data_IF_944297917295
#
_entry.id   IF_944297917295
#
_cell.length_a   1.000
_cell.length_b   1.000
_cell.length_c   1.000
_cell.angle_alpha   90.00
_cell.angle_beta   90.00
_cell.angle_gamma   90.00
#
_symmetry.space_group_name_H-M   'P 1'
#
loop_
_entity.id
_entity.type
_entity.pdbx_description
1 polymer ?
#
# COMPACT_ATOMS: atom_id res chain seq x y z
N UNK A 1 -0.61 -33.21 33.53
CA UNK A 1 0.45 -34.51 33.35
C UNK A 1 1.09 -33.43 32.11
N UNK A 2 2.75 -33.15 32.43
CA UNK A 2 3.35 -32.63 31.33
C UNK A 2 5.08 -33.41 31.50
N UNK A 3 5.07 -33.94 30.33
CA UNK A 3 6.42 -34.57 29.92
C UNK A 3 7.00 -34.36 29.12
N UNK A 4 8.32 -33.52 29.06
CA UNK A 4 9.35 -33.41 28.42
C UNK A 4 9.38 -32.60 27.33
N UNK A 5 10.62 -30.68 27.60
CA UNK A 5 11.61 -31.19 27.87
C UNK A 5 12.60 -31.94 26.79
N UNK A 6 13.06 -30.72 25.63
CA UNK A 6 14.56 -30.91 25.63
C UNK A 6 15.01 -29.89 24.87
N UNK A 7 15.75 -28.76 25.43
CA UNK A 7 16.79 -27.70 24.96
C UNK A 7 18.00 -28.59 25.08
N UNK A 8 19.28 -28.62 24.57
CA UNK A 8 20.54 -29.39 24.43
C UNK A 8 21.25 -27.99 23.87
N UNK A 9 22.30 -27.61 25.20
CA UNK A 9 23.39 -26.40 25.09
C UNK A 9 24.67 -27.15 25.25
N UNK A 10 25.92 -25.93 24.58
CA UNK A 10 27.23 -26.44 25.53
C UNK A 10 28.02 -26.30 24.00
N UNK A 11 29.05 -25.56 23.22
CA UNK A 11 30.19 -25.76 23.01
C UNK A 11 30.66 -24.34 23.50
N UNK A 12 31.45 -24.67 25.24
CA UNK A 12 32.87 -23.73 25.83
C UNK A 12 34.05 -24.73 25.33
N UNK A 13 35.12 -24.69 25.39
CA UNK A 13 36.87 -25.08 25.84
C UNK A 13 37.15 -24.85 24.44
N UNK A 14 38.44 -23.51 24.62
CA UNK A 14 39.75 -23.34 25.33
C UNK A 14 40.80 -24.48 24.92
N UNK A 15 41.89 -23.52 24.44
CA UNK A 15 43.20 -24.14 24.35
C UNK A 15 44.08 -25.30 25.28
N UNK A 16 45.00 -26.10 25.17
CA UNK A 16 46.19 -25.57 25.45
C UNK A 16 47.24 -26.10 24.63
N UNK A 17 48.17 -25.10 24.22
CA UNK A 17 49.50 -24.97 24.69
C UNK A 17 50.90 -26.02 24.10
N UNK A 18 52.02 -25.61 22.95
CA UNK A 18 53.00 -25.75 23.33
C UNK A 18 53.65 -26.92 22.25
N UNK A 19 54.28 -26.85 21.28
CA UNK A 19 55.64 -27.62 21.06
C UNK A 19 56.59 -27.24 20.23
N UNK A 20 57.99 -26.50 20.29
CA UNK A 20 58.90 -26.76 19.98
C UNK A 20 60.11 -26.09 20.28
N UNK A 21 60.85 -26.92 21.59
CA UNK A 21 62.24 -26.22 22.00
C UNK A 21 63.39 -26.47 20.38
N UNK A 22 63.84 -25.48 19.90
CA UNK A 22 65.60 -26.38 20.20
C UNK A 22 66.56 -24.69 20.25
N UNK A 23 67.53 -25.06 21.16
CA UNK A 23 68.59 -24.37 21.54
C UNK A 23 70.17 -24.36 20.66
N UNK A 24 70.73 -23.37 21.15
CA UNK A 24 71.18 -21.98 21.14
C UNK A 24 72.35 -21.36 20.86
N UNK A 25 73.19 -20.18 20.77
CA UNK A 25 74.21 -19.55 21.51
C UNK A 25 74.64 -18.02 21.67
N UNK A 26 74.94 -18.29 22.94
CA UNK A 26 76.13 -17.75 23.63
C UNK A 26 76.84 -16.90 22.51
N UNK A 27 76.59 -15.24 22.83
CA UNK A 27 77.83 -14.79 23.82
C UNK A 27 77.28 -12.72 24.64
N UNK A 28 77.34 -12.18 25.62
CA UNK A 28 77.43 -11.06 25.81
C UNK A 28 78.58 -10.36 25.12
N UNK A 29 78.35 -8.58 25.17
CA UNK A 29 78.71 -7.44 25.95
C UNK A 29 78.66 -6.40 25.34
N UNK A 30 78.60 -5.34 26.32
CA UNK A 30 78.51 -4.22 26.62
C UNK A 30 77.95 -3.09 25.75
N UNK A 31 77.24 -2.31 26.10
CA UNK A 31 77.50 -1.13 26.43
C UNK A 31 76.69 0.19 26.00
N UNK A 32 76.14 1.18 26.20
CA UNK A 32 75.72 2.10 26.07
C UNK A 32 74.89 3.51 25.36
N UNK A 33 74.23 3.58 26.04
CA UNK A 33 73.38 4.84 26.06
C UNK A 33 72.83 5.81 24.47
N UNK A 34 71.54 6.02 24.45
CA UNK A 34 71.04 7.37 24.14
C UNK A 34 70.65 7.53 22.73
N UNK A 35 69.32 7.74 22.16
CA UNK A 35 68.91 9.00 21.37
C UNK A 35 67.09 8.16 21.02
N UNK A 36 66.17 8.49 21.85
CA UNK A 36 65.39 9.85 21.91
C UNK A 36 65.05 10.10 20.95
N UNK A 37 63.97 10.07 20.03
CA UNK A 37 62.96 10.90 18.95
C UNK A 37 61.99 10.12 18.57
N UNK A 38 60.78 9.50 18.90
CA UNK A 38 59.99 9.05 18.35
C UNK A 38 58.88 10.35 17.98
N UNK A 39 59.13 10.77 16.98
CA UNK A 39 57.83 12.18 16.73
C UNK A 39 56.46 10.96 17.10
N UNK A 40 55.49 12.24 17.47
CA UNK A 40 53.90 11.99 17.41
C UNK A 40 53.65 10.64 16.51
N UNK A 41 52.61 9.69 17.23
CA UNK A 41 51.11 8.78 17.14
C UNK A 41 50.63 10.15 17.83
N UNK A 42 50.24 10.92 16.80
CA UNK A 42 49.14 11.65 17.09
C UNK A 42 48.15 10.71 16.56
N UNK A 43 47.15 10.42 17.58
CA UNK A 43 46.26 9.72 17.47
C UNK A 43 45.07 10.18 17.28
N UNK A 44 44.73 9.59 15.98
CA UNK A 44 43.30 10.37 15.13
C UNK A 44 41.99 9.45 16.09
N UNK A 45 41.52 10.10 16.83
CA UNK A 45 40.90 9.55 17.54
C UNK A 45 39.27 10.74 17.30
N UNK A 46 39.46 11.33 16.65
CA UNK A 46 38.21 12.31 15.88
C UNK A 46 37.40 12.00 14.83
N UNK A 47 38.93 11.48 13.72
CA UNK A 47 37.90 10.80 12.72
C UNK A 47 37.28 9.41 12.95
N UNK A 48 37.73 8.69 13.71
CA UNK A 48 36.73 7.53 13.90
C UNK A 48 35.70 7.85 14.76
N UNK A 49 35.63 9.18 15.51
CA UNK A 49 34.52 9.31 16.79
C UNK A 49 33.51 9.74 15.52
N UNK A 50 33.89 11.15 14.03
CA UNK A 50 33.02 11.12 13.84
C UNK A 50 32.36 10.49 12.81
N UNK A 51 33.10 9.45 12.25
CA UNK A 51 32.53 8.21 11.11
C UNK A 51 31.65 7.22 12.05
N UNK A 52 31.84 7.07 13.32
CA UNK A 52 30.92 6.90 14.00
C UNK A 52 29.37 6.95 14.58
N UNK A 53 30.13 8.80 14.99
CA UNK A 53 28.33 9.42 14.62
C UNK A 53 27.52 9.61 13.11
N UNK A 54 28.11 9.42 12.27
CA UNK A 54 27.59 9.63 11.19
C UNK A 54 26.93 8.10 10.56
N UNK A 55 27.49 7.12 11.30
CA UNK A 55 26.85 5.97 11.02
C UNK A 55 25.84 5.80 12.01
N UNK A 56 25.86 6.06 12.98
CA UNK A 56 24.64 6.78 14.14
C UNK A 56 23.34 7.37 12.95
N UNK A 57 23.73 8.36 12.56
CA UNK A 57 22.68 9.16 12.26
C UNK A 57 22.13 8.87 11.58
N UNK A 58 22.92 8.20 10.35
CA UNK A 58 22.61 7.03 8.81
C UNK A 58 21.23 5.90 9.52
N UNK A 59 21.48 5.40 10.54
CA UNK A 59 21.31 4.09 10.90
C UNK A 59 19.72 4.77 11.34
N UNK A 60 19.76 6.13 12.07
CA UNK A 60 18.38 6.93 12.80
C UNK A 60 17.33 7.00 11.50
N UNK A 61 18.12 7.73 10.59
CA UNK A 61 17.58 7.74 9.47
C UNK A 61 16.54 6.94 8.88
N UNK A 62 17.50 5.77 8.33
CA UNK A 62 17.08 4.33 7.61
C UNK A 62 15.69 3.98 8.77
N UNK A 63 16.10 4.11 10.16
CA UNK A 63 14.55 3.30 10.89
C UNK A 63 13.49 4.38 10.36
N UNK A 64 13.74 5.77 10.36
CA UNK A 64 12.67 6.86 10.42
C UNK A 64 12.02 6.73 9.13
N UNK A 65 12.70 6.51 8.19
CA UNK A 65 12.20 6.09 6.42
C UNK A 65 11.33 4.62 6.81
N UNK A 66 12.09 3.67 7.08
CA UNK A 66 11.22 2.37 7.29
C UNK A 66 9.59 2.21 8.32
N UNK A 67 10.30 2.64 8.95
CA UNK A 67 9.01 3.43 9.74
C UNK A 67 7.73 4.15 9.03
N UNK A 68 8.26 5.44 8.19
CA UNK A 68 7.13 6.09 7.31
C UNK A 68 6.25 4.99 6.29
N UNK A 69 7.43 4.54 5.39
CA UNK A 69 6.96 2.95 4.46
C UNK A 69 5.84 2.37 5.20
N UNK A 70 6.30 1.60 6.39
CA UNK A 70 5.24 0.97 6.88
C UNK A 70 4.16 1.04 7.73
N UNK A 71 4.02 2.87 8.07
CA UNK A 71 2.54 3.96 7.63
C UNK A 71 2.06 4.03 6.75
N UNK A 72 2.49 4.17 5.68
CA UNK A 72 1.66 4.58 4.20
C UNK A 72 1.33 3.29 4.04
N UNK A 73 2.09 1.98 3.86
CA UNK A 73 1.56 0.79 3.67
C UNK A 73 0.21 0.23 4.56
N UNK A 74 0.04 0.60 5.48
CA UNK A 74 -0.73 0.23 6.70
C UNK A 74 -2.18 1.20 6.20
N UNK A 75 -2.07 2.40 6.02
CA UNK A 75 -2.92 3.45 5.39
C UNK A 75 -3.41 3.24 4.14
N UNK A 76 -2.70 2.46 3.13
CA UNK A 76 -3.20 1.95 2.14
C UNK A 76 -4.30 0.67 2.32
N UNK A 77 -3.97 -0.23 2.75
CA UNK A 77 -4.21 -1.16 3.43
C UNK A 77 -5.54 -0.61 4.42
N UNK A 78 -5.51 -0.02 5.35
CA UNK A 78 -7.29 0.16 5.96
C UNK A 78 -8.30 0.93 4.62
N UNK A 79 -7.39 1.81 3.80
CA UNK A 79 -8.21 2.20 2.74
C UNK A 79 -9.01 1.25 1.97
N UNK A 80 -8.31 0.17 1.62
CA UNK A 80 -8.56 -1.11 0.58
C UNK A 80 -9.79 -1.79 1.19
N UNK A 81 -9.36 -2.22 2.74
CA UNK A 81 -10.24 -2.88 3.63
C UNK A 81 -12.00 -2.21 4.06
N UNK A 82 -11.62 -0.41 3.69
CA UNK A 82 -12.96 -0.03 3.97
C UNK A 82 -13.84 0.25 2.76
N UNK A 83 -13.23 -0.12 1.45
CA UNK A 83 -13.66 -0.03 0.32
C UNK A 83 -14.56 -1.18 0.22
N UNK A 84 -13.40 -2.49 0.36
CA UNK A 84 -14.11 -3.99 0.47
C UNK A 84 -15.36 -3.88 0.79
N UNK A 85 -15.24 -3.46 2.20
CA UNK A 85 -16.74 -3.66 3.24
C UNK A 85 -17.49 -2.96 2.90
N UNK A 86 -17.62 -1.58 2.19
CA UNK A 86 -18.55 -0.54 1.26
C UNK A 86 -19.00 -1.27 0.26
N UNK A 87 -18.46 -2.08 -0.74
CA UNK A 87 -18.64 -3.29 -1.39
C UNK A 87 -19.80 -3.92 -0.83
N UNK A 88 -19.48 -5.06 -0.17
CA UNK A 88 -20.25 -6.10 0.59
C UNK A 88 -21.12 -5.49 1.33
N UNK A 89 -21.39 -4.39 1.42
CA UNK A 89 -22.60 -3.55 1.84
C UNK A 89 -23.09 -3.50 1.13
N UNK A 90 -22.89 -3.16 -0.07
CA UNK A 90 -23.98 -2.17 -1.53
C UNK A 90 -24.47 -3.76 -2.05
N UNK A 91 -23.71 -5.02 -2.13
CA UNK A 91 -24.27 -6.31 -2.87
C UNK A 91 -25.25 -6.88 -1.59
N UNK A 92 -24.91 -6.36 -0.41
CA UNK A 92 -26.22 -6.87 0.85
C UNK A 92 -27.47 -5.94 0.21
N UNK A 93 -27.22 -4.92 0.17
CA UNK A 93 -28.63 -3.85 -0.20
C UNK A 93 -29.27 -4.23 -1.73
N UNK A 94 -28.28 -3.93 -2.80
CA UNK A 94 -28.73 -4.68 -3.83
C UNK A 94 -29.90 -6.05 -4.13
N UNK A 95 -29.20 -6.98 -3.32
CA UNK A 95 -30.06 -8.60 -2.69
C UNK A 95 -31.12 -8.03 -2.10
N UNK A 96 -30.84 -7.21 -1.34
CA UNK A 96 -32.16 -6.83 -0.35
C UNK A 96 -33.50 -6.46 -1.67
N UNK A 97 -32.66 -5.37 -2.65
CA UNK A 97 -33.95 -4.71 -3.68
C UNK A 97 -34.51 -5.56 -4.51
N UNK A 98 -33.62 -5.95 -5.16
CA UNK A 98 -34.05 -7.43 -5.53
C UNK A 98 -35.11 -8.39 -5.13
N UNK A 99 -34.96 -8.40 -3.77
CA UNK A 99 -35.93 -9.40 -3.27
C UNK A 99 -37.31 -8.88 -3.26
N UNK A 100 -37.38 -7.53 -2.51
CA UNK A 100 -38.27 -6.76 -2.67
C UNK A 100 -38.84 -6.32 -4.35
N UNK A 101 -37.86 -6.29 -4.99
CA UNK A 101 -38.39 -6.29 -6.90
C UNK A 101 -39.07 -7.16 -6.71
N UNK A 102 -39.57 -8.63 -6.90
CA UNK A 102 -39.68 -9.81 -7.18
C UNK A 102 -40.84 -9.64 -6.74
N UNK A 103 -41.02 -9.28 -5.36
CA UNK A 103 -42.21 -9.15 -4.10
C UNK A 103 -43.20 -8.20 -5.26
N UNK A 104 -42.67 -7.19 -5.62
CA UNK A 104 -43.17 -6.10 -5.40
C UNK A 104 -44.35 -6.53 -7.12
N UNK A 105 -42.95 -6.81 -8.41
CA UNK A 105 -43.72 -7.26 -9.58
C UNK A 105 -44.84 -8.57 -9.36
N UNK A 106 -44.62 -9.83 -8.44
CA UNK A 106 -45.50 -10.47 -8.52
C UNK A 106 -47.30 -10.20 -8.06
N UNK A 107 -46.52 -8.58 -6.86
CA UNK A 107 -47.98 -7.76 -6.64
C UNK A 107 -48.99 -7.49 -7.73
N UNK A 108 -48.03 -6.54 -8.34
CA UNK A 108 -48.23 -5.68 -9.88
C UNK A 108 -49.07 -7.14 -10.71
N UNK A 109 -48.32 -8.07 -10.95
CA UNK A 109 -49.26 -9.24 -11.61
C UNK A 109 -50.66 -9.63 -11.12
N UNK A 110 -50.99 -9.25 -9.67
CA UNK A 110 -51.92 -10.21 -9.04
C UNK A 110 -52.02 -11.52 -8.64
N UNK A 111 -50.43 -11.78 -8.39
CA UNK A 111 -50.50 -13.34 -7.79
C UNK A 111 -50.04 -13.35 -6.78
N UNK A 112 -50.39 -12.22 -5.83
CA UNK A 112 -49.96 -12.28 -4.39
C UNK A 112 -51.39 -12.11 -3.76
N UNK A 113 -51.92 -12.97 -3.13
CA UNK A 113 -53.26 -13.14 -1.97
C UNK A 113 -53.55 -11.90 -1.20
N UNK A 114 -52.72 -10.55 -1.35
CA UNK A 114 -53.38 -9.43 -0.43
C UNK A 114 -53.71 -8.70 -2.16
N UNK A 115 -54.41 -8.94 -2.41
CA UNK A 115 -55.16 -8.04 -3.55
C UNK A 115 -56.28 -6.09 -3.24
N UNK A 116 -54.92 -6.01 -2.19
CA UNK A 116 -55.56 -4.44 -1.53
C UNK A 116 -54.58 -3.39 -1.50
N UNK A 117 -53.51 -3.55 -2.14
CA UNK A 117 -52.94 -2.15 -2.67
C UNK A 117 -52.61 -1.30 -3.71
N UNK A 118 -53.01 -0.14 -4.21
CA UNK A 118 -53.21 0.65 -5.00
C UNK A 118 -52.50 0.68 -5.83
N UNK A 119 -52.77 0.33 -7.59
CA UNK A 119 -52.08 0.33 -8.60
C UNK A 119 -50.95 1.08 -8.57
N UNK A 120 -51.19 3.00 -8.22
CA UNK A 120 -50.39 3.94 -8.24
C UNK A 120 -49.59 3.81 -7.29
N UNK A 121 -49.94 3.08 -5.99
CA UNK A 121 -48.65 3.15 -4.56
C UNK A 121 -47.72 2.08 -5.29
N UNK A 122 -48.14 0.67 -5.56
CA UNK A 122 -47.27 -0.13 -6.60
C UNK A 122 -46.05 0.51 -7.30
N UNK A 123 -46.64 1.00 -8.31
CA UNK A 123 -46.06 1.79 -9.12
C UNK A 123 -44.85 2.84 -8.67
N UNK A 124 -45.18 3.54 -7.47
CA UNK A 124 -44.23 4.56 -6.74
C UNK A 124 -43.36 3.72 -6.16
N UNK A 125 -43.48 2.66 -5.69
CA UNK A 125 -42.67 1.87 -5.03
C UNK A 125 -41.73 1.19 -5.62
N UNK A 126 -42.48 0.57 -7.37
CA UNK A 126 -41.44 0.59 -7.84
C UNK A 126 -40.60 1.34 -8.59
N UNK A 127 -40.76 2.65 -8.95
CA UNK A 127 -40.18 4.07 -9.30
C UNK A 127 -38.65 4.18 -8.09
N UNK A 128 -39.37 3.95 -6.78
CA UNK A 128 -38.21 4.16 -5.69
C UNK A 128 -37.54 3.19 -6.01
N UNK A 129 -37.61 1.79 -6.26
CA UNK A 129 -36.86 1.13 -6.01
C UNK A 129 -35.77 0.87 -7.45
N UNK A 130 -36.07 1.32 -8.77
CA UNK A 130 -35.36 1.88 -9.98
C UNK A 130 -34.79 3.09 -9.60
N UNK A 131 -34.57 3.85 -8.59
CA UNK A 131 -34.48 5.10 -8.29
C UNK A 131 -33.04 4.32 -7.50
N UNK A 132 -33.36 3.55 -6.61
CA UNK A 132 -32.50 3.38 -5.18
C UNK A 132 -31.61 2.21 -5.69
N UNK A 133 -31.57 1.49 -6.93
CA UNK A 133 -30.97 0.50 -7.70
C UNK A 133 -30.07 1.47 -9.01
N UNK A 134 -30.24 1.90 -9.13
CA UNK A 134 -29.51 2.83 -10.18
C UNK A 134 -28.62 3.69 -8.96
N UNK A 135 -28.83 4.41 -8.01
CA UNK A 135 -27.98 5.14 -7.05
C UNK A 135 -26.91 4.08 -6.63
N UNK A 136 -27.75 2.91 -6.43
CA UNK A 136 -26.55 1.64 -5.75
C UNK A 136 -25.31 1.36 -6.90
N UNK A 137 -25.87 0.79 -7.94
CA UNK A 137 -24.84 0.82 -9.10
C UNK A 137 -23.80 1.84 -9.46
N UNK A 138 -24.19 3.33 -9.49
CA UNK A 138 -23.72 4.77 -9.61
C UNK A 138 -22.53 4.55 -8.60
N UNK A 139 -22.80 4.03 -6.81
CA UNK A 139 -21.58 3.94 -5.67
C UNK A 139 -21.09 3.00 -6.34
N UNK A 140 -21.35 2.16 -6.15
CA UNK A 140 -20.20 0.63 -6.81
C UNK A 140 -19.58 0.59 -7.52
N UNK A 141 -19.96 1.58 -9.26
CA UNK A 141 -19.21 1.95 -9.69
C UNK A 141 -17.81 2.93 -9.33
N UNK A 142 -18.38 3.66 -8.47
CA UNK A 142 -17.45 4.56 -7.91
C UNK A 142 -16.57 3.97 -6.69
N UNK A 143 -16.89 2.90 -6.40
CA UNK A 143 -16.12 2.58 -5.30
C UNK A 143 -15.00 1.27 -5.85
N UNK A 144 -15.34 0.91 -7.21
CA UNK A 144 -14.00 0.01 -8.03
C UNK A 144 -13.48 0.78 -8.90
N UNK A 145 -13.78 2.28 -8.92
CA UNK A 145 -12.88 3.17 -9.44
C UNK A 145 -11.26 3.84 -8.13
N UNK A 146 -12.23 4.03 -6.91
CA UNK A 146 -11.57 4.08 -5.83
C UNK A 146 -10.37 3.00 -5.83
N UNK A 147 -10.85 1.36 -5.51
CA UNK A 147 -9.87 0.40 -5.31
C UNK A 147 -9.04 0.30 -6.59
N UNK A 148 -9.03 0.42 -7.83
CA UNK A 148 -8.40 0.85 -8.74
C UNK A 148 -7.60 1.75 -8.74
N UNK A 149 -8.08 2.95 -8.42
CA UNK A 149 -7.09 4.11 -7.96
C UNK A 149 -5.87 3.39 -6.86
N UNK A 150 -6.35 2.82 -5.72
CA UNK A 150 -5.45 2.54 -4.85
C UNK A 150 -4.60 1.86 -5.39
N UNK A 151 -5.10 0.62 -5.92
CA UNK A 151 -4.14 -0.65 -6.54
C UNK A 151 -2.60 0.22 -7.02
N UNK A 152 -3.11 1.12 -8.29
CA UNK A 152 -1.85 1.67 -9.21
C UNK A 152 -0.97 2.74 -7.93
N UNK A 153 -1.64 3.89 -6.92
CA UNK A 153 -1.18 4.24 -5.93
C UNK A 153 0.00 3.42 -5.37
N UNK A 154 -0.58 2.01 -4.96
CA UNK A 154 0.28 0.99 -3.99
C UNK A 154 1.65 0.62 -5.76
N UNK A 155 1.34 -0.03 -6.29
CA UNK A 155 2.21 0.16 -7.73
C UNK A 155 3.10 0.75 -7.97
N UNK A 156 2.83 2.37 -7.98
CA UNK A 156 4.12 3.36 -8.24
C UNK A 156 4.62 3.41 -6.82
N UNK A 157 3.90 3.42 -5.99
CA UNK A 157 5.08 3.19 -4.75
C UNK A 157 5.78 2.18 -4.39
N UNK A 158 5.25 0.88 -5.02
CA UNK A 158 6.72 0.30 -5.44
C UNK A 158 8.03 0.39 -6.19
N UNK A 159 7.26 0.84 -7.17
CA UNK A 159 8.31 1.31 -8.28
C UNK A 159 9.07 2.27 -7.74
N UNK A 160 8.22 3.29 -7.24
CA UNK A 160 9.52 4.74 -7.12
C UNK A 160 10.54 4.20 -5.68
N UNK A 161 10.05 3.36 -4.59
CA UNK A 161 10.75 2.12 -3.61
C UNK A 161 11.92 1.77 -4.72
N UNK A 162 12.08 0.93 -5.86
CA UNK A 162 12.68 0.00 -6.68
C UNK A 162 14.00 1.52 -7.13
N UNK A 163 12.97 2.17 -7.67
CA UNK A 163 14.04 3.36 -8.48
C UNK A 163 14.83 3.98 -7.60
N UNK A 164 14.22 4.35 -6.13
CA UNK A 164 15.29 5.02 -5.50
C UNK A 164 16.51 3.89 -4.91
N UNK A 165 16.15 2.65 -4.50
CA UNK A 165 17.15 1.80 -4.43
C UNK A 165 18.07 1.37 -5.11
N UNK A 166 17.99 1.94 -6.66
CA UNK A 166 18.84 1.90 -7.72
C UNK A 166 19.48 2.83 -8.17
N UNK A 167 19.22 4.37 -7.76
CA UNK A 167 19.47 5.25 -8.11
C UNK A 167 20.72 5.71 -7.01
N UNK A 168 20.55 4.89 -5.59
CA UNK A 168 21.34 4.92 -4.73
C UNK A 168 22.64 4.49 -5.02
N UNK A 169 23.18 3.33 -6.00
CA UNK A 169 24.17 3.03 -6.50
C UNK A 169 24.87 4.49 -7.13
N UNK A 170 26.17 4.48 -6.95
CA UNK A 170 26.80 5.43 -7.39
C UNK A 170 26.87 5.07 -8.97
N UNK A 171 26.91 6.37 -9.79
CA UNK A 171 26.87 6.20 -11.07
C UNK A 171 27.78 5.67 -11.98
N UNK A 172 28.73 5.81 -11.20
CA UNK A 172 30.71 5.28 -11.57
C UNK A 172 30.62 3.55 -11.38
N UNK A 173 29.80 2.97 -10.72
CA UNK A 173 29.74 1.72 -10.68
C UNK A 173 28.21 1.09 -11.23
N UNK A 174 27.64 1.71 -12.15
CA UNK A 174 26.39 1.55 -12.87
C UNK A 174 27.21 0.84 -14.32
N UNK A 175 26.06 -0.26 -14.64
CA UNK A 175 26.55 -0.22 -16.49
C UNK A 175 25.42 0.03 -16.66
N UNK A 176 25.09 -0.35 -18.43
CA UNK A 176 24.22 -0.33 -19.46
C UNK A 176 23.08 -0.85 -18.83
N UNK A 177 23.36 -2.33 -18.43
CA UNK A 177 21.81 -2.76 -17.98
C UNK A 177 21.37 -2.02 -16.49
N UNK A 178 22.28 -1.75 -15.64
CA UNK A 178 21.46 -0.54 -14.71
C UNK A 178 20.77 0.27 -14.83
N UNK A 179 21.37 1.27 -15.77
CA UNK A 179 20.39 2.39 -16.77
C UNK A 179 19.01 2.12 -17.02
N UNK A 180 19.40 1.22 -18.14
CA UNK A 180 18.17 0.58 -18.71
C UNK A 180 17.06 0.15 -18.00
N UNK A 181 17.19 -0.46 -16.89
CA UNK A 181 16.81 -1.17 -15.53
C UNK A 181 15.50 0.43 -15.09
N UNK A 182 16.44 1.28 -14.96
CA UNK A 182 16.16 2.21 -14.45
C UNK A 182 15.44 3.09 -15.26
N UNK A 183 15.47 2.82 -16.38
CA UNK A 183 14.28 3.77 -17.28
C UNK A 183 13.44 2.61 -17.75
N UNK A 184 12.93 1.45 -17.65
CA UNK A 184 11.97 0.83 -17.81
C UNK A 184 11.33 0.70 -16.24
N UNK A 185 11.90 0.88 -15.31
CA UNK A 185 11.28 1.68 -13.55
C UNK A 185 10.38 2.46 -14.21
N UNK A 186 11.19 3.57 -15.01
CA UNK A 186 10.58 4.69 -15.08
C UNK A 186 9.34 4.94 -15.94
N UNK A 187 9.87 4.43 -16.76
CA UNK A 187 8.88 4.38 -18.17
C UNK A 187 7.44 3.86 -17.31
N UNK A 188 7.57 2.76 -16.80
CA UNK A 188 6.74 1.89 -16.20
C UNK A 188 5.47 2.76 -15.12
N UNK A 189 6.66 3.50 -14.01
CA UNK A 189 6.09 4.46 -13.21
C UNK A 189 5.14 5.54 -14.21
N UNK A 190 5.72 6.64 -15.26
CA UNK A 190 5.11 7.41 -16.21
C UNK A 190 3.22 6.36 -16.73
N UNK A 191 3.47 5.23 -17.11
CA UNK A 191 2.32 4.23 -17.33
C UNK A 191 0.89 4.63 -16.42
N UNK A 192 1.72 3.58 -15.62
CA UNK A 192 0.77 4.24 -13.80
C UNK A 192 0.20 5.10 -13.53
N UNK A 193 1.16 6.20 -13.66
CA UNK A 193 0.48 7.98 -13.78
C UNK A 193 -0.53 8.14 -14.66
N UNK A 194 -0.12 7.90 -15.68
CA UNK A 194 -1.42 7.61 -17.41
C UNK A 194 -2.47 7.09 -17.02
N UNK A 195 -2.55 5.68 -16.07
CA UNK A 195 -3.72 4.96 -16.27
C UNK A 195 -4.29 5.43 -15.14
N UNK A 196 -3.50 6.44 -13.62
CA UNK A 196 -4.79 7.27 -12.86
C UNK A 196 -5.09 8.08 -13.69
N UNK A 197 -4.53 9.03 -14.08
CA UNK A 197 -5.26 9.78 -15.15
C UNK A 197 -6.36 9.82 -16.13
N UNK A 198 -6.41 8.82 -16.48
CA UNK A 198 -7.47 7.85 -16.97
C UNK A 198 -8.72 7.73 -16.31
N UNK A 199 -8.55 6.82 -14.99
CA UNK A 199 -9.36 6.94 -14.09
C UNK A 199 -10.38 8.47 -13.19
N UNK A 200 -9.47 9.27 -13.03
CA UNK A 200 -9.76 10.69 -12.40
C UNK A 200 -11.00 11.27 -13.80
N UNK A 201 -10.58 11.10 -15.24
CA UNK A 201 -11.59 11.30 -16.84
C UNK A 201 -12.66 10.65 -16.84
N UNK A 202 -12.44 8.98 -16.24
CA UNK A 202 -13.93 8.12 -16.41
C UNK A 202 -14.74 8.56 -15.10
N UNK A 203 -14.10 8.97 -14.52
CA UNK A 203 -15.32 9.38 -12.91
C UNK A 203 -15.69 10.45 -13.01
N UNK A 204 -15.17 11.93 -14.11
CA UNK A 204 -15.55 12.88 -14.53
C UNK A 204 -16.84 12.44 -15.80
N UNK A 205 -16.19 11.69 -16.73
CA UNK A 205 -17.18 11.33 -17.47
C UNK A 205 -18.52 11.00 -16.64
N UNK A 206 -18.53 9.71 -16.37
CA UNK A 206 -19.84 9.20 -15.55
C UNK A 206 -20.37 10.23 -14.90
N UNK A 207 -20.01 11.49 -13.84
CA UNK A 207 -20.55 12.21 -13.70
C UNK A 207 -21.48 13.42 -14.23
N UNK A 208 -20.32 13.93 -14.99
CA UNK A 208 -21.35 14.43 -16.54
C UNK A 208 -22.23 13.86 -16.85
N UNK A 209 -22.28 12.74 -17.58
CA UNK A 209 -23.65 11.63 -17.64
C UNK A 209 -24.45 11.18 -16.89
N UNK A 210 -23.88 11.04 -16.00
CA UNK A 210 -25.11 10.68 -14.77
C UNK A 210 -26.06 12.17 -14.53
N UNK A 211 -25.35 13.25 -14.49
CA UNK A 211 -26.00 14.78 -14.36
C UNK A 211 -26.94 14.79 -15.70
N UNK A 212 -26.92 14.47 -16.38
CA UNK A 212 -27.37 14.89 -17.79
C UNK A 212 -28.47 13.96 -17.83
N UNK A 213 -28.70 12.92 -17.53
CA UNK A 213 -29.52 11.35 -17.11
C UNK A 213 -30.42 12.02 -16.12
N UNK A 214 -30.27 12.39 -14.90
CA UNK A 214 -30.85 13.04 -13.52
C UNK A 214 -31.93 14.25 -13.88
N UNK A 215 -31.17 15.25 -15.21
CA UNK A 215 -32.21 15.80 -15.56
C UNK A 215 -33.06 15.98 -16.50
N UNK A 216 -32.30 14.98 -17.14
CA UNK A 216 -33.47 14.24 -18.63
C UNK A 216 -35.03 13.76 -17.71
N UNK A 217 -34.35 12.44 -16.80
CA UNK A 217 -35.56 12.14 -16.09
C UNK A 217 -36.24 12.82 -15.30
N UNK A 218 -35.87 13.84 -14.32
CA UNK A 218 -36.86 15.05 -13.36
C UNK A 218 -37.70 15.28 -14.59
N UNK A 219 -37.02 16.02 -16.47
CA UNK A 219 -38.29 16.68 -17.07
C UNK A 219 -38.82 15.85 -17.65
N UNK A 220 -39.03 14.45 -17.61
CA UNK A 220 -39.81 13.50 -18.21
C UNK A 220 -41.10 13.28 -17.03
N UNK A 221 -40.44 13.23 -15.49
CA UNK A 221 -41.28 13.04 -14.48
C UNK A 221 -42.18 14.19 -14.01
N UNK A 222 -41.70 15.30 -14.37
CA UNK A 222 -42.43 16.80 -14.40
C UNK A 222 -43.69 16.55 -15.14
N UNK A 223 -43.04 16.23 -16.17
CA UNK A 223 -44.29 16.46 -17.59
C UNK A 223 -45.66 15.46 -17.52
N UNK A 224 -44.86 14.72 -16.95
CA UNK A 224 -45.85 13.37 -16.49
C UNK A 224 -47.10 13.83 -15.71
N UNK A 225 -46.98 15.33 -14.63
CA UNK A 225 -47.17 15.10 -12.92
C UNK A 225 -47.53 14.65 -12.15
N UNK A 226 -45.95 13.36 -12.03
CA UNK A 226 -45.76 13.10 -11.02
C UNK A 226 -44.53 13.90 -10.21
N UNK A 227 -45.03 13.72 -8.38
CA UNK A 227 -44.11 14.69 -7.71
C UNK A 227 -42.85 13.50 -7.30
N UNK A 228 -41.68 13.65 -7.47
CA UNK A 228 -40.50 13.29 -6.93
C UNK A 228 -40.98 13.64 -5.41
N UNK A 229 -41.05 12.84 -4.06
CA UNK A 229 -40.17 12.87 -2.82
C UNK A 229 -39.05 13.38 -2.83
N UNK A 230 -38.52 14.50 -2.47
CA UNK A 230 -37.39 15.38 -2.06
C UNK A 230 -37.06 14.39 -1.08
N UNK A 231 -36.03 13.31 -0.52
CA UNK A 231 -35.54 13.05 0.55
C UNK A 231 -33.83 13.72 0.37
#
# INVERSE_FOLDING_TARGET
>A
LPFMKNYSPEDRLCYPSTGCERLPVRKQATDYSTSSSDDEFESKPSLTQKARMTLRRRRKLEKETRQLIKQEELKRLHKAQAIQRQLEELEERQRALEIFGVKLERELRGESDSGTKDETQMLQEWFELVLEKNKLMRYESELLIIAQELELEDHQSRLEQKLREKMAIDDSLKCETDLNEEDEIFTEMMKVIEERDKLVSTLEEQRVKEKAEDQHFESIILSRGYQLSRI
#
